data_IF_088038733044
#
_entry.id   IF_088038733044
#
_cell.length_a   1.000
_cell.length_b   1.000
_cell.length_c   1.000
_cell.angle_alpha   90.00
_cell.angle_beta   90.00
_cell.angle_gamma   90.00
#
_symmetry.space_group_name_H-M   'P 1'
#
loop_
_entity.id
_entity.type
_entity.pdbx_description
1 polymer ?
#
# COMPACT_ATOMS: atom_id res chain seq x y z
N UNK A 1 -3.15 19.20 -13.50
CA UNK A 1 -1.90 20.11 -12.96
C UNK A 1 -1.97 19.74 -11.46
N UNK A 2 -1.17 20.12 -10.39
CA UNK A 2 -1.21 19.91 -9.17
C UNK A 2 -2.46 20.99 -8.32
N UNK A 3 -3.00 22.14 -9.22
CA UNK A 3 -3.92 23.06 -8.69
C UNK A 3 -5.22 22.33 -8.79
N UNK A 4 -5.13 21.63 -9.66
CA UNK A 4 -6.34 20.71 -9.97
C UNK A 4 -6.87 19.35 -8.71
N UNK A 5 -5.92 18.92 -8.25
CA UNK A 5 -5.61 18.00 -7.47
C UNK A 5 -6.05 18.42 -6.52
N UNK A 6 -4.96 19.78 -5.73
CA UNK A 6 -5.24 20.24 -4.54
C UNK A 6 -6.58 20.66 -3.96
N UNK A 7 -7.18 21.14 -5.24
CA UNK A 7 -8.89 21.63 -5.61
C UNK A 7 -9.58 20.33 -5.07
N UNK A 8 -9.74 19.70 -5.73
CA UNK A 8 -10.24 18.18 -5.73
C UNK A 8 -10.26 17.84 -4.07
N UNK A 9 -8.75 17.56 -3.49
CA UNK A 9 -8.64 17.13 -2.23
C UNK A 9 -9.41 18.01 -0.99
N UNK A 10 -9.55 19.10 -1.08
CA UNK A 10 -10.03 20.09 -0.12
C UNK A 10 -11.06 20.37 -0.78
N UNK A 11 -11.87 19.81 -1.71
CA UNK A 11 -13.60 20.01 -2.10
C UNK A 11 -13.95 19.00 -0.67
N UNK A 12 -13.27 17.84 -1.04
CA UNK A 12 -13.87 16.97 0.14
C UNK A 12 -13.42 17.22 1.41
N UNK A 13 -12.21 17.40 1.43
CA UNK A 13 -12.13 17.52 2.80
C UNK A 13 -12.83 18.92 3.56
N UNK A 14 -13.07 19.85 2.81
CA UNK A 14 -14.11 20.86 3.20
C UNK A 14 -15.72 19.92 3.36
N UNK A 15 -16.48 19.38 3.57
CA UNK A 15 -17.12 18.80 3.21
C UNK A 15 -17.95 17.62 3.27
N UNK A 16 -16.43 17.11 4.68
CA UNK A 16 -16.90 15.91 5.25
C UNK A 16 -16.17 16.19 6.76
N UNK A 17 -16.64 15.26 7.97
CA UNK A 17 -15.78 15.32 9.43
C UNK A 17 -14.67 14.51 9.90
N UNK A 18 -14.35 13.54 8.73
CA UNK A 18 -14.00 12.48 8.90
C UNK A 18 -11.91 13.10 8.42
N UNK A 19 -11.13 12.77 8.37
CA UNK A 19 -9.82 12.61 8.25
C UNK A 19 -9.45 11.72 6.95
N UNK A 20 -8.77 12.74 6.19
CA UNK A 20 -8.34 12.13 5.66
C UNK A 20 -6.60 11.53 4.77
N UNK A 21 -6.59 10.74 3.76
CA UNK A 21 -5.57 10.23 3.51
C UNK A 21 -5.54 10.32 2.11
N UNK A 22 -4.33 10.54 1.68
CA UNK A 22 -4.30 10.80 -0.31
C UNK A 22 -3.07 9.72 -0.33
N UNK A 23 -3.52 8.81 -1.67
CA UNK A 23 -3.74 8.11 -2.30
C UNK A 23 -2.53 8.25 -3.36
N UNK A 24 -1.44 8.33 -3.44
CA UNK A 24 -0.29 8.24 -4.78
C UNK A 24 -0.02 6.62 -5.12
N UNK A 25 -1.32 6.47 -5.91
CA UNK A 25 -1.62 5.01 -6.92
C UNK A 25 -0.90 4.69 -7.81
N UNK A 26 -0.72 3.64 -8.36
CA UNK A 26 0.26 3.39 -9.25
C UNK A 26 -1.19 2.94 -10.71
N UNK A 27 -1.36 3.74 -11.50
CA UNK A 27 -2.70 3.55 -12.23
C UNK A 27 -1.61 2.51 -13.23
N UNK A 28 -1.44 1.07 -12.87
CA UNK A 28 -1.12 0.34 -14.16
C UNK A 28 -2.31 -0.27 -15.03
N UNK A 29 -3.45 -0.35 -14.49
CA UNK A 29 -4.87 -0.79 -15.30
C UNK A 29 -5.19 -0.52 -16.30
N UNK A 30 -4.80 -0.07 -17.56
CA UNK A 30 -5.41 0.54 -18.26
C UNK A 30 -5.49 1.48 -18.47
N UNK A 31 -4.51 2.15 -18.40
CA UNK A 31 -4.75 4.09 -18.22
C UNK A 31 -3.40 4.60 -18.90
N UNK A 32 -1.99 3.24 -18.75
CA UNK A 32 -0.77 3.44 -19.46
C UNK A 32 -0.71 4.74 -18.68
N UNK A 33 -0.32 4.65 -17.57
CA UNK A 33 0.73 5.15 -16.64
C UNK A 33 1.61 4.50 -16.03
N UNK A 34 2.87 5.00 -15.59
CA UNK A 34 3.72 5.05 -14.18
C UNK A 34 2.58 5.55 -12.99
N UNK A 35 3.34 5.44 -11.79
CA UNK A 35 2.20 5.53 -10.46
C UNK A 35 2.60 6.88 -10.63
N UNK A 36 1.39 7.29 -9.74
CA UNK A 36 1.37 8.60 -9.51
C UNK A 36 2.48 9.18 -8.65
N UNK A 37 2.62 10.07 -9.03
CA UNK A 37 3.74 11.00 -8.55
C UNK A 37 3.24 12.59 -7.72
N UNK A 38 3.17 12.50 -6.71
CA UNK A 38 2.44 14.06 -6.40
C UNK A 38 3.83 14.93 -5.81
N UNK A 39 3.85 15.97 -6.32
CA UNK A 39 5.17 17.25 -6.34
C UNK A 39 4.81 17.34 -4.69
N UNK A 40 6.33 17.60 -4.10
CA UNK A 40 6.47 18.57 -2.75
C UNK A 40 5.30 19.64 -2.89
N UNK A 41 5.49 20.04 -3.86
CA UNK A 41 4.58 21.72 -3.66
C UNK A 41 2.92 21.41 -3.72
N UNK A 42 2.67 20.53 -4.10
CA UNK A 42 1.37 19.99 -3.94
C UNK A 42 0.89 19.14 -2.08
N UNK A 43 1.98 18.23 -2.36
CA UNK A 43 1.96 17.99 -0.87
C UNK A 43 1.95 18.88 0.54
N UNK A 44 2.85 19.98 0.07
CA UNK A 44 2.87 20.93 1.06
C UNK A 44 1.36 21.82 1.20
N UNK A 45 1.23 22.15 0.04
CA UNK A 45 -0.21 22.42 -0.17
C UNK A 45 -1.54 21.44 0.53
N UNK A 46 -1.27 20.54 0.31
CA UNK A 46 -2.51 19.60 0.85
C UNK A 46 -2.55 19.64 2.42
N UNK A 47 -1.12 19.31 3.12
CA UNK A 47 -1.06 19.43 4.36
C UNK A 47 -1.32 20.42 5.50
N UNK A 48 -1.75 21.83 4.38
CA UNK A 48 -1.97 23.12 5.13
C UNK A 48 -3.52 23.02 5.47
N UNK A 49 -4.48 21.37 4.83
CA UNK A 49 -5.41 21.23 5.34
C UNK A 49 -5.47 20.09 6.55
N UNK A 50 -5.97 20.87 8.06
CA UNK A 50 -6.09 20.33 8.99
C UNK A 50 -6.69 18.71 8.76
N UNK A 51 -7.30 18.63 7.90
CA UNK A 51 -8.48 17.12 7.41
C UNK A 51 -7.39 16.09 6.85
N UNK A 52 -6.51 16.82 5.95
CA UNK A 52 -5.74 15.79 5.22
C UNK A 52 -4.23 15.60 6.13
N UNK A 53 -4.34 14.47 6.60
CA UNK A 53 -3.10 14.12 7.90
C UNK A 53 -2.35 13.34 7.46
N UNK A 54 -2.24 12.83 5.87
CA UNK A 54 -1.39 11.40 5.42
C UNK A 54 -1.36 11.88 3.91
N UNK A 55 -0.86 10.35 4.21
CA UNK A 55 -0.13 9.90 1.97
C UNK A 55 0.03 8.53 2.77
N UNK A 56 -0.61 7.54 1.95
CA UNK A 56 -0.27 6.49 1.14
C UNK A 56 0.62 7.06 -0.44
N UNK A 57 1.69 6.59 0.10
CA UNK A 57 2.87 6.93 -1.14
C UNK A 57 3.15 5.19 -1.94
N UNK A 58 2.37 5.29 -3.27
CA UNK A 58 2.94 3.94 -3.91
C UNK A 58 3.12 4.55 -5.16
N UNK A 59 3.87 5.54 -5.18
CA UNK A 59 4.29 5.67 -7.13
C UNK A 59 5.15 4.85 -7.48
N UNK A 60 5.85 3.91 -6.77
CA UNK A 60 6.81 2.97 -7.44
C UNK A 60 8.00 3.58 -7.71
N UNK A 61 8.11 4.76 -7.63
CA UNK A 61 10.18 5.28 -7.79
C UNK A 61 10.23 5.29 -6.14
N UNK A 62 11.29 4.97 -5.81
CA UNK A 62 12.36 5.00 -5.09
C UNK A 62 12.48 6.17 -4.56
N UNK A 63 13.87 6.82 -5.39
CA UNK A 63 13.77 8.37 -5.32
C UNK A 63 12.78 9.02 -4.81
N UNK A 64 11.62 8.87 -5.86
CA UNK A 64 10.95 9.81 -5.25
C UNK A 64 10.34 9.56 -3.46
N UNK A 65 9.62 8.47 -3.59
CA UNK A 65 9.41 8.19 -2.30
C UNK A 65 10.33 8.46 -1.10
N UNK A 66 11.74 8.54 -1.14
CA UNK A 66 12.42 8.87 -0.13
C UNK A 66 12.82 10.38 -0.30
N UNK A 67 12.38 11.14 -0.93
CA UNK A 67 12.08 12.80 -0.70
C UNK A 67 10.72 12.63 0.05
N UNK A 68 9.69 12.53 -0.45
CA UNK A 68 9.04 12.36 0.26
C UNK A 68 8.85 11.77 1.73
N UNK A 69 9.60 11.06 2.29
CA UNK A 69 9.29 10.26 3.47
C UNK A 69 10.23 11.73 4.16
N UNK A 70 11.29 11.92 3.60
CA UNK A 70 11.96 12.61 4.32
C UNK A 70 11.66 14.17 4.81
N UNK A 71 10.76 14.71 3.96
CA UNK A 71 10.49 15.89 3.64
C UNK A 71 8.87 16.21 4.72
N UNK A 72 8.25 15.03 4.72
CA UNK A 72 6.96 14.61 5.22
C UNK A 72 6.73 13.73 6.76
N UNK A 73 7.69 12.50 6.64
CA UNK A 73 7.74 11.89 7.89
C UNK A 73 7.42 12.63 9.46
N UNK A 74 7.73 13.93 9.57
CA UNK A 74 7.58 14.28 10.74
C UNK A 74 5.96 15.72 10.69
N UNK A 75 5.48 15.95 9.35
CA UNK A 75 4.81 16.55 9.11
C UNK A 75 3.21 16.13 9.27
N UNK A 76 2.90 14.30 8.94
CA UNK A 76 2.17 13.71 8.17
C UNK A 76 2.33 12.43 8.56
N UNK A 77 1.04 11.64 8.29
CA UNK A 77 1.14 9.98 8.64
C UNK A 77 1.63 9.65 7.10
N UNK A 78 2.60 8.76 7.09
CA UNK A 78 3.18 8.51 5.94
C UNK A 78 2.69 7.07 5.72
N UNK A 79 2.03 6.17 5.09
CA UNK A 79 2.08 4.86 5.19
C UNK A 79 2.78 3.92 3.67
N UNK A 80 3.59 3.44 4.08
CA UNK A 80 3.99 2.64 2.94
C UNK A 80 3.02 1.18 2.01
N UNK A 81 4.06 1.47 0.99
CA UNK A 81 3.14 1.46 -0.25
C UNK A 81 2.54 -0.43 0.02
N UNK A 82 1.62 -0.76 -1.18
CA UNK A 82 1.14 -2.06 -1.84
C UNK A 82 1.78 -3.35 -0.91
N UNK A 83 0.99 -3.68 -0.10
CA UNK A 83 1.37 -4.73 0.81
C UNK A 83 2.13 -5.64 0.98
N UNK A 84 3.45 -4.69 1.11
CA UNK A 84 4.78 -5.71 0.64
C UNK A 84 5.28 -4.73 2.36
N UNK A 85 5.62 -6.25 3.00
CA UNK A 85 6.32 -6.23 3.98
C UNK A 85 8.17 -5.84 3.90
N UNK A 86 8.72 -6.10 2.64
CA UNK A 86 10.07 -6.07 1.87
C UNK A 86 10.35 -4.88 1.55
N UNK A 87 8.82 -4.25 1.21
CA UNK A 87 8.78 -2.26 1.06
C UNK A 87 9.13 -1.81 2.00
N UNK A 88 8.11 -2.54 3.11
CA UNK A 88 7.79 -1.68 3.99
C UNK A 88 9.27 -1.67 5.21
N UNK A 89 10.14 -2.37 5.03
CA UNK A 89 11.47 -2.32 5.76
C UNK A 89 12.35 -1.29 5.05
N UNK A 90 11.98 -0.35 4.01
CA UNK A 90 12.98 0.79 3.21
C UNK A 90 12.21 1.62 3.40
N UNK A 91 11.07 1.49 3.56
CA UNK A 91 10.07 3.08 3.45
C UNK A 91 9.66 3.66 5.23
N UNK A 92 10.09 2.49 6.05
CA UNK A 92 10.22 2.74 7.63
C UNK A 92 11.36 2.89 7.62
N UNK A 93 12.63 3.07 7.15
CA UNK A 93 14.08 3.34 7.32
C UNK A 93 13.89 4.90 7.03
N UNK A 94 13.03 5.20 6.15
CA UNK A 94 13.00 6.95 5.43
C UNK A 94 11.83 7.86 6.08
N UNK A 95 11.39 6.90 7.22
CA UNK A 95 10.47 7.28 8.24
C UNK A 95 8.83 7.00 7.98
N UNK A 96 8.72 6.03 7.11
CA UNK A 96 7.06 5.30 7.20
C UNK A 96 6.68 5.11 8.70
N UNK A 97 5.79 5.42 8.74
CA UNK A 97 5.14 4.58 10.39
C UNK A 97 4.41 3.12 10.43
N UNK A 98 3.92 3.16 8.98
CA UNK A 98 2.78 1.68 8.82
C UNK A 98 3.03 1.82 7.27
N UNK A 99 2.33 0.03 7.01
CA UNK A 99 2.17 -0.06 5.60
C UNK A 99 0.59 -0.51 5.65
N UNK A 100 -0.12 -1.17 4.22
CA UNK A 100 -1.34 -1.32 4.15
C UNK A 100 -0.50 -2.88 3.99
N UNK A 101 -1.11 -4.03 4.96
CA UNK A 101 -1.22 -5.38 4.61
C UNK A 101 -1.68 -6.27 3.46
N UNK A 102 -1.02 -6.79 2.86
CA UNK A 102 -1.81 -8.08 1.63
C UNK A 102 -2.08 -8.86 2.15
N UNK A 103 -0.27 -10.08 2.38
CA UNK A 103 -0.96 -10.80 3.47
C UNK A 103 -2.14 -11.03 4.58
N UNK A 104 -2.06 -10.24 5.49
CA UNK A 104 -2.75 -10.19 6.86
C UNK A 104 -3.84 -10.35 6.44
N UNK A 105 -4.70 -9.97 5.29
CA UNK A 105 -6.13 -10.62 5.20
C UNK A 105 -6.12 -12.01 4.84
N UNK A 106 -5.26 -13.06 5.08
CA UNK A 106 -5.42 -13.90 5.50
C UNK A 106 -4.58 -14.94 6.34
N UNK A 107 -3.47 -14.38 6.98
CA UNK A 107 -2.57 -14.98 7.85
C UNK A 107 -2.13 -13.54 8.26
N UNK A 108 -3.14 -13.16 9.29
CA UNK A 108 -2.85 -11.72 9.97
C UNK A 108 -1.81 -11.91 11.09
N UNK A 109 -1.72 -13.06 11.49
CA UNK A 109 -0.65 -13.18 12.69
C UNK A 109 0.99 -13.13 12.00
N UNK A 110 1.20 -13.57 10.69
CA UNK A 110 2.62 -13.26 10.27
C UNK A 110 2.70 -11.75 10.06
N UNK A 111 1.94 -10.44 9.68
CA UNK A 111 2.10 -9.48 9.04
C UNK A 111 1.86 -8.48 10.61
N UNK A 112 1.20 -9.10 11.93
CA UNK A 112 2.04 -8.69 12.90
C UNK A 112 2.85 -9.29 13.47
N UNK A 113 3.61 -10.41 13.93
CA UNK A 113 5.30 -10.91 13.62
C UNK A 113 6.29 -9.89 13.08
N UNK A 114 5.66 -9.72 11.76
CA UNK A 114 6.65 -9.08 11.15
C UNK A 114 6.32 -7.38 11.94
N UNK A 115 5.57 -7.48 11.51
CA UNK A 115 5.62 -5.79 12.65
C UNK A 115 6.39 -5.12 13.65
N UNK A 116 6.10 -6.21 14.35
CA UNK A 116 6.34 -6.04 15.22
C UNK A 116 8.20 -6.45 15.93
N UNK A 117 8.48 -7.38 14.61
CA UNK A 117 9.77 -7.28 14.73
C UNK A 117 10.68 -6.05 13.97
N UNK A 118 9.75 -5.33 13.27
CA UNK A 118 10.50 -4.09 12.33
C UNK A 118 10.40 -3.06 13.74
N UNK A 119 9.23 -3.08 14.39
CA UNK A 119 9.47 -2.04 15.66
C UNK A 119 10.21 -2.23 16.58
N UNK A 120 10.81 -3.65 17.37
CA UNK A 120 11.60 -3.89 17.95
C UNK A 120 13.44 -3.98 17.10
N UNK A 121 13.11 -3.92 15.68
CA UNK A 121 14.50 -3.78 15.41
C UNK A 121 15.41 -4.51 15.23
N UNK A 122 13.98 -5.87 15.52
CA UNK A 122 14.73 -7.20 14.87
C UNK A 122 15.07 -7.26 13.53
N UNK A 123 16.10 -6.96 12.74
CA UNK A 123 16.09 -7.38 11.29
C UNK A 123 16.22 -8.68 11.00
N UNK A 124 17.12 -9.76 11.75
CA UNK A 124 16.90 -10.53 11.35
C UNK A 124 15.76 -11.79 11.08
N UNK A 125 14.76 -11.54 12.52
CA UNK A 125 13.51 -11.72 12.49
C UNK A 125 12.49 -11.75 11.21
N UNK A 126 12.67 -10.29 10.84
CA UNK A 126 11.86 -9.51 9.77
C UNK A 126 12.69 -10.17 8.47
N UNK A 127 13.76 -10.32 8.31
CA UNK A 127 14.26 -11.09 7.01
C UNK A 127 13.89 -12.26 6.83
N UNK A 128 13.73 -13.16 7.83
CA UNK A 128 13.69 -14.49 7.93
C UNK A 128 11.84 -14.69 7.37
N UNK A 129 11.23 -13.80 7.60
CA UNK A 129 9.67 -13.84 7.50
C UNK A 129 9.51 -13.31 6.05
N UNK A 130 9.94 -12.16 5.68
CA UNK A 130 10.19 -11.83 4.24
C UNK A 130 10.83 -12.67 3.18
N UNK A 131 12.06 -13.80 3.38
CA UNK A 131 12.38 -14.25 2.79
C UNK A 131 11.80 -15.81 2.45
N UNK A 132 11.18 -16.30 3.75
CA UNK A 132 10.52 -17.80 3.84
C UNK A 132 9.29 -17.82 3.49
N UNK A 133 8.12 -16.73 3.90
CA UNK A 133 6.83 -16.36 3.23
C UNK A 133 6.57 -15.45 2.44
N UNK A 134 7.00 -14.22 2.29
CA UNK A 134 6.38 -13.08 1.62
C UNK A 134 6.90 -13.27 0.48
N UNK A 135 7.81 -13.72 -0.08
CA UNK A 135 8.84 -13.47 -1.22
C UNK A 135 8.48 -15.13 -2.06
N UNK A 136 8.26 -16.11 -1.72
CA UNK A 136 7.78 -17.29 -2.11
C UNK A 136 6.28 -16.84 -2.42
N UNK A 137 5.13 -16.68 -1.82
CA UNK A 137 3.92 -16.54 -2.03
C UNK A 137 4.12 -15.30 -3.19
N UNK A 138 4.68 -14.30 -3.07
CA UNK A 138 4.49 -13.23 -3.65
C UNK A 138 5.08 -13.57 -5.43
N UNK A 139 6.03 -14.41 -5.73
CA UNK A 139 6.46 -15.21 -6.78
C UNK A 139 5.25 -16.02 -7.75
N UNK A 140 4.58 -16.61 -6.32
CA UNK A 140 2.99 -17.04 -6.97
C UNK A 140 2.27 -16.82 -7.58
N UNK A 141 1.44 -15.75 -6.90
CA UNK A 141 0.36 -14.88 -6.92
C UNK A 141 0.40 -13.67 -7.71
N UNK A 142 1.74 -12.90 -7.72
CA UNK A 142 1.75 -11.53 -8.33
C UNK A 142 1.80 -11.76 -10.33
N UNK A 143 2.16 -13.30 -10.35
CA UNK A 143 1.64 -13.27 -11.86
C UNK A 143 0.36 -13.87 -12.42
N UNK A 144 -0.48 -14.38 -11.41
CA UNK A 144 -1.67 -14.50 -11.59
C UNK A 144 -2.72 -13.71 -11.40
N UNK A 145 -2.10 -12.27 -11.07
CA UNK A 145 -2.88 -10.91 -10.54
C UNK A 145 -2.82 -10.77 -9.19
N UNK A 146 -3.16 -9.99 -8.71
CA UNK A 146 -2.57 -9.28 -6.95
C UNK A 146 -3.42 -9.70 -6.61
N UNK A 147 -5.05 -8.78 -6.95
CA UNK A 147 -6.29 -9.25 -6.36
C UNK A 147 -7.05 -10.68 -6.91
N UNK A 148 -7.34 -11.22 -7.74
CA UNK A 148 -7.62 -12.35 -7.41
C UNK A 148 -6.85 -13.49 -7.21
N UNK A 149 -5.87 -13.15 -6.67
CA UNK A 149 -4.90 -14.19 -6.06
C UNK A 149 -4.94 -13.79 -4.52
N UNK A 150 -5.15 -12.90 -4.09
CA UNK A 150 -5.48 -13.14 -2.73
C UNK A 150 -6.95 -13.04 -1.72
N UNK A 151 -7.93 -12.73 -3.04
CA UNK A 151 -9.05 -13.37 -2.82
C UNK A 151 -9.27 -14.34 -2.86
N UNK A 152 -8.63 -15.40 -3.63
CA UNK A 152 -8.94 -16.75 -3.84
C UNK A 152 -7.61 -17.59 -2.55
N UNK A 153 -6.96 -16.80 -2.26
CA UNK A 153 -6.44 -17.20 -0.77
C UNK A 153 -7.04 -16.95 0.50
N UNK A 154 -8.08 -15.88 0.69
CA UNK A 154 -8.68 -15.49 1.54
C UNK A 154 -10.18 -16.88 1.52
N UNK A 155 -10.59 -17.01 0.36
CA UNK A 155 -11.81 -18.03 -0.13
C UNK A 155 -11.06 -19.86 1.00
N UNK A 156 -9.85 -19.92 0.62
CA UNK A 156 -9.53 -20.91 1.15
C UNK A 156 -9.21 -21.63 2.61
N UNK A 157 -9.54 -20.02 3.09
CA UNK A 157 -9.79 -20.51 4.97
C UNK A 157 -11.18 -20.89 5.07
N UNK A 158 -11.87 -21.42 4.87
CA UNK A 158 -13.64 -21.94 4.49
C UNK A 158 -14.21 -21.03 5.06
N UNK A 159 -13.84 -19.56 4.84
CA UNK A 159 -14.66 -18.40 5.16
C UNK A 159 -15.56 -18.18 4.04
N UNK A 160 -17.09 -17.95 4.49
CA UNK A 160 -18.13 -17.76 3.69
C UNK A 160 -18.27 -16.46 2.34
N UNK A 161 -16.53 -16.32 1.95
CA UNK A 161 -16.34 -15.40 1.15
C UNK A 161 -16.14 -16.09 0.15
N UNK A 162 -16.44 -15.42 -1.25
CA UNK A 162 -16.12 -16.01 -2.84
C UNK A 162 -14.91 -15.33 -2.92
N UNK A 163 -14.36 -16.07 -3.94
CA UNK A 163 -13.45 -15.03 -4.77
C UNK A 163 -13.84 -14.52 -5.87
N UNK A 164 -15.23 -14.26 -6.38
CA UNK A 164 -15.69 -13.02 -7.20
C UNK A 164 -15.43 -11.59 -7.34
N UNK A 165 -14.79 -11.39 -8.81
CA UNK A 165 -14.05 -10.27 -8.80
C UNK A 165 -14.97 -9.57 -9.72
N UNK A 166 -15.12 -8.11 -9.18
CA UNK A 166 -16.21 -6.98 -10.18
C UNK A 166 -15.66 -6.62 -11.27
N UNK A 167 -16.40 -6.98 -12.25
CA UNK A 167 -15.78 -6.20 -13.61
C UNK A 167 -15.42 -4.99 -13.47
N UNK A 168 -14.32 -4.66 -14.44
CA UNK A 168 -13.60 -5.60 -15.35
C UNK A 168 -12.60 -6.78 -15.27
N UNK A 169 -12.65 -6.46 -13.99
CA UNK A 169 -11.41 -7.62 -13.02
C UNK A 169 -12.07 -9.29 -13.68
N UNK A 170 -11.08 -9.87 -13.78
CA UNK A 170 -11.88 -11.68 -13.91
C UNK A 170 -11.03 -12.26 -12.42
N UNK A 171 -11.68 -13.14 -12.04
CA UNK A 171 -11.22 -14.14 -11.05
C UNK A 171 -10.52 -15.19 -11.63
N UNK A 172 -9.21 -15.74 -10.38
CA UNK A 172 -8.22 -16.73 -10.99
C UNK A 172 -9.45 -17.98 -12.02
N UNK A 173 -8.74 -18.50 -12.92
CA UNK A 173 -9.00 -20.00 -13.58
C UNK A 173 -8.66 -21.09 -12.94
N UNK A 174 -9.27 -21.80 -13.15
CA UNK A 174 -9.47 -22.86 -12.57
C UNK A 174 -7.30 -23.88 -12.21
N UNK A 175 -7.22 -23.30 -13.26
CA UNK A 175 -5.76 -24.06 -13.92
C UNK A 175 -5.08 -22.93 -12.84
N UNK A 176 -4.71 -21.98 -12.64
CA UNK A 176 -4.08 -21.02 -11.63
C UNK A 176 -5.35 -21.53 -10.59
N UNK A 177 -5.80 -21.89 -9.83
CA UNK A 177 -6.40 -22.14 -8.42
C UNK A 177 -5.18 -23.44 -8.24
N UNK A 178 -4.62 -24.19 -8.85
CA UNK A 178 -4.36 -25.59 -8.84
C UNK A 178 -2.59 -25.39 -8.33
#
# INVERSE_FOLDING_TARGET
GDNYVSNFFKSIANKTEIDLFVHAEPIKNGLGGGGVKYSISLLNDLFKNPKIIGLKEESLDIGHSQVIYNEFAKKAILIGAGGSMSRFVRDNWFGAKTYLAGIGNFLPSLELDFFEAISQRDFDKAKKIVNNQEIPYFNTVVPCGWHPALKYSISCLNLDLTDFERCPMMSLSDEKKK
#
